data_IF_200990001287
#
_entry.id   IF_200990001287
#
_cell.length_a   1.000
_cell.length_b   1.000
_cell.length_c   1.000
_cell.angle_alpha   90.00
_cell.angle_beta   90.00
_cell.angle_gamma   90.00
#
_symmetry.space_group_name_H-M   'P 1'
#
loop_
_entity.id
_entity.type
_entity.pdbx_description
1 polymer ?
#
# COMPACT_ATOMS: atom_id res chain seq x y z
N UNK A 1 -21.21 -27.01 17.50
CA UNK A 1 -21.18 -26.67 16.23
C UNK A 1 -20.22 -27.37 15.18
N UNK A 2 -20.53 -28.02 14.12
CA UNK A 2 -19.54 -28.20 13.41
C UNK A 2 -18.12 -27.26 13.12
N UNK A 3 -17.21 -27.58 13.22
CA UNK A 3 -16.10 -26.83 13.09
C UNK A 3 -15.72 -27.05 11.89
N UNK A 4 -15.77 -25.31 11.18
CA UNK A 4 -15.61 -25.30 9.16
C UNK A 4 -13.98 -25.84 9.62
N UNK A 5 -14.24 -26.90 8.57
CA UNK A 5 -12.73 -27.47 7.83
C UNK A 5 -12.18 -26.33 8.22
N UNK A 6 -11.95 -25.73 7.74
CA UNK A 6 -10.48 -24.79 7.03
C UNK A 6 -10.55 -23.18 8.75
N UNK A 7 -11.13 -24.04 9.64
CA UNK A 7 -10.56 -23.30 10.90
C UNK A 7 -9.60 -24.27 11.89
N UNK A 8 -8.97 -24.52 11.71
CA UNK A 8 -7.76 -25.66 11.75
C UNK A 8 -6.70 -24.80 12.06
N UNK A 9 -6.35 -25.35 13.10
CA UNK A 9 -4.89 -24.47 13.48
C UNK A 9 -3.87 -24.61 12.33
N UNK A 10 -3.86 -26.08 11.63
CA UNK A 10 -2.92 -25.72 10.55
C UNK A 10 -3.03 -25.80 9.49
N UNK A 11 -4.37 -25.25 8.87
CA UNK A 11 -5.22 -24.24 8.09
C UNK A 11 -4.64 -23.40 7.88
N UNK A 12 -4.99 -22.48 9.48
CA UNK A 12 -4.74 -21.14 9.68
C UNK A 12 -3.58 -20.44 9.84
N UNK A 13 -2.24 -21.61 9.95
CA UNK A 13 -0.77 -21.21 9.84
C UNK A 13 -0.76 -21.25 8.54
N UNK A 14 -0.97 -21.85 7.48
CA UNK A 14 -1.24 -21.84 6.00
C UNK A 14 -1.52 -20.71 5.60
N UNK A 15 -2.72 -20.51 6.02
CA UNK A 15 -3.14 -19.05 4.93
C UNK A 15 -2.19 -17.36 5.95
N UNK A 16 -2.38 -17.72 6.63
CA UNK A 16 -0.73 -16.60 7.21
C UNK A 16 0.22 -16.63 6.60
N UNK A 17 0.58 -17.82 6.33
CA UNK A 17 1.88 -17.83 5.12
C UNK A 17 1.52 -17.44 4.25
N UNK A 18 0.63 -18.03 3.69
CA UNK A 18 0.16 -16.91 2.26
C UNK A 18 0.25 -15.72 2.10
N UNK A 19 -0.47 -15.21 3.08
CA UNK A 19 -0.13 -13.41 3.36
C UNK A 19 1.14 -13.06 3.45
N UNK A 20 2.04 -13.57 4.28
CA UNK A 20 3.08 -13.34 3.87
C UNK A 20 3.97 -13.77 2.58
N UNK A 21 3.69 -14.35 1.80
CA UNK A 21 4.33 -14.92 0.68
C UNK A 21 3.61 -14.05 -0.68
N UNK A 22 2.77 -13.81 -0.06
CA UNK A 22 1.27 -12.75 -1.11
C UNK A 22 2.36 -11.74 -1.09
N UNK A 23 2.55 -10.80 0.21
CA UNK A 23 3.17 -9.54 0.37
C UNK A 23 4.40 -9.58 0.16
N UNK A 24 5.27 -10.02 0.11
CA UNK A 24 6.72 -10.36 -0.13
C UNK A 24 6.36 -10.38 -1.59
N UNK A 25 5.79 -11.19 -2.40
CA UNK A 25 6.00 -11.15 -4.05
C UNK A 25 5.32 -9.67 -4.54
N UNK A 26 4.56 -9.31 -4.02
CA UNK A 26 4.28 -7.58 -4.86
C UNK A 26 5.20 -7.05 -4.35
N UNK A 27 5.50 -7.21 -2.87
CA UNK A 27 6.36 -5.84 -2.69
C UNK A 27 8.14 -6.00 -3.69
N UNK A 28 8.48 -7.38 -4.02
CA UNK A 28 9.56 -7.51 -5.04
C UNK A 28 9.49 -7.33 -5.95
N UNK A 29 7.96 -7.42 -6.53
CA UNK A 29 8.08 -6.88 -8.12
C UNK A 29 8.53 -5.34 -8.20
N UNK A 30 8.73 -4.80 -7.12
CA UNK A 30 8.59 -2.93 -7.40
C UNK A 30 10.43 -3.02 -7.41
N UNK A 31 11.20 -3.89 -6.90
CA UNK A 31 12.55 -3.38 -6.20
C UNK A 31 13.48 -2.79 -6.99
N UNK A 32 13.57 -3.59 -8.39
CA UNK A 32 14.16 -3.10 -9.21
C UNK A 32 14.05 -1.33 -9.58
N UNK A 33 12.99 -1.05 -9.40
CA UNK A 33 12.41 0.39 -9.62
C UNK A 33 12.97 1.06 -8.24
N UNK A 34 12.82 0.50 -7.23
CA UNK A 34 13.04 1.19 -5.76
C UNK A 34 14.25 1.44 -5.75
N UNK A 35 15.35 0.20 -6.37
CA UNK A 35 16.82 0.77 -6.01
C UNK A 35 17.25 1.75 -6.85
N UNK A 36 16.59 1.59 -8.39
CA UNK A 36 17.06 2.83 -9.38
C UNK A 36 16.97 4.53 -8.88
N UNK A 37 15.83 4.23 -7.95
CA UNK A 37 15.90 5.54 -7.23
C UNK A 37 16.62 5.61 -5.85
N UNK A 38 17.33 5.02 -5.38
CA UNK A 38 17.54 4.23 -4.02
C UNK A 38 16.57 4.91 -3.09
N UNK A 39 15.58 4.05 -2.86
CA UNK A 39 14.37 3.73 -2.36
C UNK A 39 13.63 2.74 -1.88
N UNK A 40 13.26 2.80 -0.78
CA UNK A 40 12.66 1.32 -0.37
C UNK A 40 11.13 0.81 -0.10
N UNK A 41 10.77 -0.19 0.75
CA UNK A 41 9.49 -0.65 0.98
C UNK A 41 8.22 0.73 1.42
N UNK A 42 8.95 1.38 2.12
CA UNK A 42 8.29 2.79 3.21
C UNK A 42 8.16 3.89 2.27
N UNK A 43 9.09 4.38 1.26
CA UNK A 43 8.98 5.01 0.43
C UNK A 43 7.34 4.83 -0.47
N UNK A 44 7.57 3.45 -0.71
CA UNK A 44 6.51 3.06 -2.06
C UNK A 44 5.19 2.99 -1.19
N UNK A 45 5.17 2.10 -0.15
CA UNK A 45 4.07 2.58 0.64
C UNK A 45 3.08 4.23 0.67
N UNK A 46 3.93 4.81 1.00
CA UNK A 46 3.81 6.30 0.92
C UNK A 46 3.35 6.70 -0.05
N UNK A 47 4.14 6.45 -1.17
CA UNK A 47 3.73 6.74 -2.56
C UNK A 47 2.44 6.50 -3.70
N UNK A 48 2.44 5.07 -2.95
CA UNK A 48 0.94 4.72 -3.10
C UNK A 48 -0.09 4.97 -2.40
N UNK A 49 -0.15 5.35 -1.17
CA UNK A 49 -0.90 6.31 -0.55
C UNK A 49 -1.27 7.55 -0.86
N UNK A 50 -0.46 8.11 -1.50
CA UNK A 50 -0.95 9.45 -2.06
C UNK A 50 -1.46 9.38 -3.38
N UNK A 51 -0.82 8.35 -3.92
CA UNK A 51 -1.70 8.24 -5.59
C UNK A 51 -2.94 7.74 -5.29
N UNK A 52 -3.16 7.27 -4.36
CA UNK A 52 -4.33 6.18 -3.99
C UNK A 52 -5.77 7.41 -3.41
N UNK A 53 -5.05 7.77 -2.28
CA UNK A 53 -6.17 9.14 -1.59
C UNK A 53 -5.79 10.87 -2.16
N UNK A 54 -6.21 11.27 -3.48
CA UNK A 54 -5.41 12.54 -3.65
C UNK A 54 -5.93 13.26 -2.79
N UNK A 55 -4.90 14.45 -2.49
CA UNK A 55 -5.06 15.15 -0.99
C UNK A 55 -4.79 14.40 0.62
N UNK A 56 -4.62 13.43 0.49
CA UNK A 56 -4.52 12.77 1.67
C UNK A 56 -3.25 13.71 2.40
N UNK A 57 -3.90 14.00 4.11
CA UNK A 57 -3.54 14.40 4.82
C UNK A 57 -1.79 13.85 5.62
N UNK A 58 -1.48 14.54 6.21
CA UNK A 58 -0.12 13.59 6.71
C UNK A 58 -0.95 12.74 8.57
N UNK A 59 -1.50 13.24 8.47
CA UNK A 59 -2.64 12.48 9.78
C UNK A 59 -2.78 11.47 9.33
N UNK A 60 -3.48 11.71 8.22
CA UNK A 60 -4.54 10.36 7.59
C UNK A 60 -3.18 9.14 7.15
N UNK A 61 -1.91 9.86 6.73
CA UNK A 61 -0.84 8.65 6.45
C UNK A 61 -0.20 8.09 7.78
N UNK A 62 0.10 9.42 8.59
CA UNK A 62 0.29 8.49 10.03
C UNK A 62 -0.84 7.24 10.54
N UNK A 63 -1.96 7.60 10.47
CA UNK A 63 -3.28 6.61 10.63
C UNK A 63 -3.02 5.20 10.06
N UNK A 64 -3.33 5.14 8.78
CA UNK A 64 -3.12 4.52 7.68
C UNK A 64 -2.04 3.48 7.96
N UNK A 65 -0.29 4.07 7.65
CA UNK A 65 0.73 3.14 7.93
C UNK A 65 0.62 2.69 9.39
N UNK A 66 0.23 3.37 10.45
CA UNK A 66 0.93 3.11 11.82
C UNK A 66 2.05 2.92 12.01
N UNK A 67 2.76 3.91 12.05
CA UNK A 67 4.43 4.21 12.01
C UNK A 67 4.31 5.60 12.72
N UNK A 68 5.71 5.83 12.92
CA UNK A 68 5.63 6.87 14.13
C UNK A 68 6.36 8.13 13.27
N UNK A 69 5.58 9.30 13.40
CA UNK A 69 5.80 10.81 13.26
C UNK A 69 7.13 11.06 12.37
N UNK A 70 8.23 10.13 13.08
CA UNK A 70 9.40 10.60 12.80
C UNK A 70 9.87 9.67 11.94
N UNK A 71 9.52 8.33 11.72
CA UNK A 71 9.69 7.33 10.50
C UNK A 71 8.95 8.30 9.29
N UNK A 72 7.54 8.57 9.37
CA UNK A 72 7.57 9.04 8.53
C UNK A 72 8.05 10.54 8.02
N UNK A 73 8.47 11.33 8.26
CA UNK A 73 8.92 12.32 7.93
C UNK A 73 9.97 12.16 7.35
N UNK A 74 11.09 10.96 7.79
CA UNK A 74 12.07 10.61 7.13
C UNK A 74 11.59 10.00 5.47
N UNK A 75 10.68 9.59 5.17
CA UNK A 75 10.06 8.85 4.16
C UNK A 75 9.39 10.18 3.15
N UNK A 76 9.10 11.10 3.93
CA UNK A 76 8.03 12.40 3.07
C UNK A 76 9.41 13.51 2.70
N UNK A 77 10.55 13.68 3.32
CA UNK A 77 11.23 14.34 3.19
C UNK A 77 12.51 13.66 2.08
N UNK A 78 12.94 12.22 1.92
CA UNK A 78 13.08 11.86 0.93
C UNK A 78 12.82 12.31 -0.50
N UNK A 79 11.41 11.80 -0.27
CA UNK A 79 10.41 12.20 -1.37
C UNK A 79 10.62 13.68 -2.14
N UNK A 80 10.29 14.70 -1.13
CA UNK A 80 10.15 15.94 -1.54
C UNK A 80 12.01 16.38 -2.09
N UNK A 81 12.72 15.89 -1.93
CA UNK A 81 14.39 15.66 -2.32
C UNK A 81 14.42 14.85 -3.93
N UNK A 82 13.52 14.33 -4.08
CA UNK A 82 13.31 13.31 -5.37
C UNK A 82 12.50 14.26 -5.84
N UNK A 83 11.87 15.62 -5.40
CA UNK A 83 11.06 15.66 -6.48
C UNK A 83 9.89 15.16 -7.01
N UNK A 84 9.29 13.95 -5.63
CA UNK A 84 7.92 13.19 -5.95
C UNK A 84 6.89 13.58 -5.78
N UNK A 85 6.76 14.45 -4.43
CA UNK A 85 5.95 14.95 -3.97
C UNK A 85 6.03 16.73 -3.24
N UNK A 86 4.62 17.10 -3.16
CA UNK A 86 4.66 18.89 -2.72
C UNK A 86 3.74 19.11 -1.75
N UNK A 87 3.26 19.42 -0.51
CA UNK A 87 2.65 19.60 0.23
C UNK A 87 1.84 21.06 0.14
N UNK A 88 0.27 21.25 0.42
CA UNK A 88 -0.60 22.19 0.23
C UNK A 88 -1.22 21.80 1.30
N UNK A 89 -0.70 23.53 2.15
CA UNK A 89 -1.55 23.94 3.43
C UNK A 89 -3.45 23.78 2.92
N UNK A 90 -4.19 23.33 3.67
CA UNK A 90 -5.39 23.43 4.04
C UNK A 90 -6.05 24.97 3.98
N UNK A 91 -7.10 24.70 2.92
CA UNK A 91 -7.58 26.42 2.73
C UNK A 91 -8.42 27.37 4.06
N UNK A 92 -9.00 26.59 5.11
CA UNK A 92 -9.89 26.37 6.31
C UNK A 92 -8.62 26.46 7.56
N UNK A 93 -8.00 25.31 7.35
CA UNK A 93 -6.81 25.01 8.62
C UNK A 93 -6.05 24.75 8.12
N UNK A 94 -4.79 25.97 8.58
CA UNK A 94 -3.49 26.05 7.86
C UNK A 94 -2.67 24.95 8.73
N UNK A 95 -3.03 24.22 10.04
CA UNK A 95 -2.40 23.07 10.92
C UNK A 95 -2.82 22.21 9.85
N UNK A 96 -3.44 21.84 9.03
CA UNK A 96 -3.59 20.76 8.37
C UNK A 96 -2.51 20.58 6.70
N UNK A 97 -1.95 19.78 6.40
CA UNK A 97 -1.34 19.91 5.30
C UNK A 97 -1.36 18.35 4.25
N UNK A 98 -2.40 19.11 2.80
CA UNK A 98 -2.07 17.96 2.10
C UNK A 98 -0.77 17.26 1.39
N UNK A 99 -0.54 16.11 0.70
CA UNK A 99 0.56 15.27 0.38
C UNK A 99 -0.22 15.46 -1.15
N UNK A 100 0.72 15.83 -2.13
CA UNK A 100 -0.11 15.50 -3.54
C UNK A 100 1.35 14.80 -4.31
N UNK A 101 1.42 13.74 -5.63
CA UNK A 101 2.25 13.74 -6.00
C UNK A 101 2.79 14.90 -7.31
N UNK A 102 3.74 15.00 -7.42
CA UNK A 102 4.10 15.67 -8.97
C UNK A 102 4.69 15.25 -9.65
N UNK A 103 4.44 15.64 -11.27
CA UNK A 103 4.70 14.85 -12.26
C UNK A 103 5.69 13.72 -12.26
N UNK A 104 6.61 14.52 -11.45
CA UNK A 104 7.92 13.28 -11.27
C UNK A 104 7.87 12.41 -10.36
N UNK A 105 6.59 12.32 -9.43
CA UNK A 105 6.19 11.84 -9.00
C UNK A 105 4.94 10.69 -9.12
N UNK A 106 4.16 10.90 -10.16
CA UNK A 106 3.16 10.41 -11.10
C UNK A 106 4.21 9.40 -11.93
N UNK A 107 5.56 9.81 -12.54
CA UNK A 107 5.84 8.77 -13.34
C UNK A 107 6.60 7.99 -12.33
N UNK A 108 7.36 8.23 -11.06
CA UNK A 108 7.75 6.90 -10.16
C UNK A 108 7.04 6.19 -9.93
N UNK A 109 5.34 6.71 -9.39
CA UNK A 109 4.62 5.64 -9.25
C UNK A 109 4.03 4.83 -10.16
N UNK A 110 4.34 5.45 -11.25
CA UNK A 110 3.46 4.24 -12.56
C UNK A 110 4.80 3.53 -12.80
N UNK A 111 5.96 3.72 -12.86
CA UNK A 111 7.01 3.43 -12.94
C UNK A 111 6.70 1.32 -11.70
N UNK A 112 6.89 1.77 -10.63
CA UNK A 112 6.75 1.10 -9.50
C UNK A 112 5.10 0.35 -9.66
N UNK A 113 4.30 0.50 -10.17
CA UNK A 113 2.84 -0.04 -9.97
C UNK A 113 2.97 -0.67 -11.23
N UNK A 114 3.28 -0.47 -12.12
CA UNK A 114 3.02 -1.64 -13.12
C UNK A 114 4.13 -2.74 -13.31
N UNK A 115 5.02 -2.70 -12.50
CA UNK A 115 5.27 -3.88 -11.71
C UNK A 115 4.62 -4.80 -11.19
N UNK A 116 3.92 -4.56 -10.05
CA UNK A 116 2.93 -4.78 -9.23
C UNK A 116 1.79 -5.00 -9.47
N UNK A 117 0.93 -4.22 -10.47
CA UNK A 117 0.15 -4.57 -11.71
C UNK A 117 -0.26 -5.58 -12.09
N UNK A 118 1.18 -6.21 -12.94
CA UNK A 118 1.25 -7.44 -13.48
C UNK A 118 1.21 -8.23 -12.82
N UNK A 119 1.34 -8.61 -11.56
CA UNK A 119 0.82 -9.70 -11.00
C UNK A 119 -0.51 -10.02 -10.15
N UNK A 120 -1.08 -8.34 -9.86
CA UNK A 120 -2.37 -8.98 -9.10
C UNK A 120 -3.68 -9.04 -10.40
N UNK A 121 -2.70 -8.55 -11.66
CA UNK A 121 -4.02 -8.23 -12.94
C UNK A 121 -4.17 -10.04 -13.46
N UNK A 122 -3.13 -10.36 -13.58
CA UNK A 122 -2.72 -12.14 -13.82
C UNK A 122 -3.39 -12.56 -12.62
N UNK A 123 -3.48 -12.63 -11.57
CA UNK A 123 -4.15 -13.42 -10.55
C UNK A 123 -5.73 -13.18 -11.27
N UNK A 124 -5.99 -11.86 -11.05
CA UNK A 124 -7.21 -11.98 -10.64
C UNK A 124 -8.27 -12.23 -12.09
N UNK A 125 -7.47 -12.06 -13.37
CA UNK A 125 -7.84 -12.91 -14.26
C UNK A 125 -7.97 -13.98 -14.94
N UNK A 126 -7.26 -14.53 -13.62
CA UNK A 126 -7.08 -16.12 -13.97
C UNK A 126 -8.10 -16.60 -12.86
N UNK A 127 -8.67 -15.87 -12.28
CA UNK A 127 -9.97 -15.98 -11.26
C UNK A 127 -11.15 -15.67 -11.98
N UNK A 128 -12.56 -16.43 -11.11
CA UNK A 128 -13.89 -15.98 -11.57
C UNK A 128 -14.01 -14.68 -10.63
N UNK A 129 -15.01 -13.92 -11.35
CA UNK A 129 -15.44 -12.86 -10.67
C UNK A 129 -15.82 -12.86 -9.28
N UNK A 130 -16.95 -13.83 -9.00
CA UNK A 130 -17.11 -14.19 -7.62
C UNK A 130 -16.10 -14.37 -6.49
N UNK A 131 -14.74 -15.27 -6.76
CA UNK A 131 -13.94 -15.34 -5.80
C UNK A 131 -13.08 -14.03 -5.79
N UNK A 132 -12.71 -13.05 -6.71
CA UNK A 132 -12.00 -11.82 -6.68
C UNK A 132 -12.90 -10.86 -5.72
N UNK A 133 -14.16 -10.80 -5.60
CA UNK A 133 -15.63 -9.74 -4.76
C UNK A 133 -15.04 -10.50 -3.20
N UNK A 134 -15.12 -12.40 -3.21
CA UNK A 134 -14.66 -12.85 -2.16
C UNK A 134 -13.37 -12.81 -1.25
N UNK A 135 -12.69 -12.73 -2.05
CA UNK A 135 -11.37 -12.25 -1.61
C UNK A 135 -11.44 -10.87 -1.22
N UNK A 136 -12.19 -9.96 -2.09
CA UNK A 136 -12.03 -8.67 -1.70
C UNK A 136 -12.49 -8.31 0.09
N UNK A 137 -13.57 -9.57 0.01
CA UNK A 137 -14.50 -9.37 1.27
C UNK A 137 -14.10 -9.86 2.69
N UNK A 138 -12.87 -10.52 2.39
CA UNK A 138 -12.31 -11.24 3.35
C UNK A 138 -11.23 -10.83 3.87
N UNK A 139 -10.79 -10.02 2.74
CA UNK A 139 -9.55 -9.25 3.41
C UNK A 139 -9.61 -7.75 3.92
N UNK A 140 -11.05 -7.41 3.76
CA UNK A 140 -11.35 -6.21 4.51
C UNK A 140 -11.75 -6.31 5.95
N UNK A 141 -12.12 -7.64 6.18
CA UNK A 141 -12.13 -8.06 7.37
C UNK A 141 -10.93 -8.53 8.41
N UNK A 142 -10.11 -8.84 7.38
CA UNK A 142 -8.75 -9.26 8.35
C UNK A 142 -7.89 -7.58 8.31
N UNK A 143 -8.15 -6.76 7.57
CA UNK A 143 -7.42 -5.28 7.44
C UNK A 143 -8.58 -4.12 9.16
N UNK A 144 -9.18 -4.94 8.90
CA UNK A 144 -10.26 -3.89 9.84
C UNK A 144 -10.66 -4.55 11.23
N UNK A 145 -10.29 -6.01 11.25
CA UNK A 145 -10.83 -6.75 12.42
C UNK A 145 -12.31 -6.70 13.49
N UNK A 146 -12.87 -6.45 11.57
CA UNK A 146 -14.20 -7.01 12.25
C UNK A 146 -14.91 -7.69 11.72
N UNK A 147 -14.95 -8.67 12.68
CA UNK A 147 -15.85 -9.95 12.22
C UNK A 147 -17.74 -10.09 11.92
#
# INVERSE_FOLDING_TARGET
MKKLLYLKDEDLKQYIEKIFLGYRETVSDARNVLNKYSIGVAHNKVIHLISLYEGITISELLRKLKVTKQSLNRVLKDLINLKAIKYEKDQVDTRITHVYLTEEGEKLFNEIFSAQKKRIYQAFSASKANEVVSFDNVLKKIINGKI
#
